data_IF_570971577214
#
_entry.id   IF_570971577214
#
_cell.length_a   1.000
_cell.length_b   1.000
_cell.length_c   1.000
_cell.angle_alpha   90.00
_cell.angle_beta   90.00
_cell.angle_gamma   90.00
#
_symmetry.space_group_name_H-M   'P 1'
#
loop_
_entity.id
_entity.type
_entity.pdbx_description
1 polymer ?
#
# COMPACT_ATOMS: atom_id res chain seq x y z
N UNK A 1 15.11 65.40 -54.73
CA UNK A 1 15.08 63.94 -54.46
C UNK A 1 16.36 63.44 -53.91
N UNK A 2 16.20 62.61 -52.31
CA UNK A 2 15.32 62.12 -51.61
C UNK A 2 16.02 61.46 -50.07
N UNK A 3 15.04 62.30 -48.77
CA UNK A 3 16.04 61.23 -48.00
C UNK A 3 15.67 60.08 -47.28
N UNK A 4 16.70 59.65 -47.00
CA UNK A 4 16.76 58.24 -46.38
C UNK A 4 17.31 58.07 -44.67
N UNK A 5 15.97 57.31 -44.13
CA UNK A 5 15.63 57.37 -43.17
C UNK A 5 16.77 55.91 -42.53
N UNK A 6 17.32 56.25 -41.51
CA UNK A 6 18.24 54.95 -40.81
C UNK A 6 17.50 54.46 -39.62
N UNK A 7 17.49 53.27 -39.49
CA UNK A 7 16.51 53.31 -38.18
C UNK A 7 17.83 52.24 -37.23
N UNK A 8 17.73 52.78 -36.00
CA UNK A 8 18.71 52.22 -34.88
C UNK A 8 18.22 50.66 -34.42
N UNK A 9 18.55 49.98 -34.71
CA UNK A 9 18.46 48.36 -33.88
C UNK A 9 18.42 48.75 -32.76
N UNK A 10 16.93 48.31 -31.59
CA UNK A 10 17.54 48.13 -30.39
C UNK A 10 17.78 46.25 -30.02
N UNK A 11 18.64 46.23 -29.73
CA UNK A 11 19.22 45.04 -29.17
C UNK A 11 19.91 45.35 -27.18
N UNK A 12 18.80 44.56 -27.00
CA UNK A 12 19.04 44.40 -25.23
C UNK A 12 19.11 42.65 -25.04
N UNK A 13 20.31 42.17 -25.71
CA UNK A 13 20.28 40.71 -25.60
C UNK A 13 20.34 40.20 -23.78
N UNK A 14 20.29 39.24 -23.52
CA UNK A 14 19.92 39.02 -21.91
C UNK A 14 21.29 38.38 -22.12
N UNK A 15 22.26 39.37 -20.46
CA UNK A 15 23.81 38.75 -20.85
C UNK A 15 23.90 37.44 -19.95
N UNK A 16 25.31 36.71 -20.73
CA UNK A 16 25.48 35.27 -21.10
C UNK A 16 25.38 34.49 -19.43
N UNK A 17 25.31 35.47 -18.31
CA UNK A 17 25.80 34.72 -17.15
C UNK A 17 23.97 34.75 -16.50
N UNK A 18 23.30 35.17 -17.27
CA UNK A 18 21.48 34.65 -16.52
C UNK A 18 21.46 33.78 -17.24
N UNK A 19 21.32 33.33 -18.76
CA UNK A 19 21.39 32.09 -19.12
C UNK A 19 21.84 31.17 -18.87
N UNK A 20 22.94 31.12 -18.36
CA UNK A 20 23.66 29.91 -17.54
C UNK A 20 23.15 29.72 -16.46
N UNK A 21 22.92 30.70 -15.12
CA UNK A 21 22.09 30.21 -14.59
C UNK A 21 20.77 29.51 -14.40
N UNK A 22 20.00 29.95 -15.27
CA UNK A 22 18.62 29.53 -15.94
C UNK A 22 19.04 27.98 -16.50
N UNK A 23 19.93 27.57 -16.62
CA UNK A 23 20.18 26.40 -17.38
C UNK A 23 20.66 25.41 -16.66
N UNK A 24 21.71 25.94 -15.30
CA UNK A 24 21.46 24.98 -14.46
C UNK A 24 20.22 25.04 -13.26
N UNK A 25 19.47 25.79 -12.93
CA UNK A 25 18.20 25.48 -12.22
C UNK A 25 17.51 24.56 -13.15
N UNK A 26 17.37 24.79 -14.12
CA UNK A 26 15.84 23.45 -15.04
C UNK A 26 17.04 22.20 -14.68
N UNK A 27 18.66 22.44 -14.72
CA UNK A 27 18.80 20.96 -14.97
C UNK A 27 19.10 20.38 -13.99
N UNK A 28 19.18 21.01 -12.65
CA UNK A 28 18.66 20.62 -11.23
C UNK A 28 17.54 20.41 -10.76
N UNK A 29 16.07 21.02 -11.46
CA UNK A 29 14.51 20.87 -11.66
C UNK A 29 15.00 19.09 -12.42
N UNK A 30 15.68 18.74 -13.00
CA UNK A 30 15.64 17.53 -13.79
C UNK A 30 16.17 16.21 -12.82
N UNK A 31 16.54 16.43 -11.61
CA UNK A 31 16.96 15.31 -11.27
C UNK A 31 15.66 14.51 -10.78
N UNK A 32 15.62 13.32 -11.03
CA UNK A 32 14.28 12.39 -11.03
C UNK A 32 14.34 12.30 -9.29
N UNK A 33 13.33 12.86 -8.91
CA UNK A 33 12.55 12.92 -7.72
C UNK A 33 12.09 11.38 -7.15
N UNK A 34 13.22 10.75 -6.06
CA UNK A 34 13.03 9.38 -6.35
C UNK A 34 11.41 9.43 -4.99
N UNK A 35 10.73 9.01 -6.02
CA UNK A 35 8.96 9.17 -5.30
C UNK A 35 9.22 7.43 -4.94
N UNK A 36 9.05 7.09 -3.71
CA UNK A 36 8.53 5.47 -3.05
C UNK A 36 7.36 5.19 -3.97
N UNK A 37 7.42 4.77 -4.75
CA UNK A 37 6.75 3.97 -5.71
C UNK A 37 6.73 2.50 -4.98
N UNK A 38 5.42 2.26 -4.50
CA UNK A 38 4.91 0.47 -3.96
C UNK A 38 5.34 -0.18 -4.93
N UNK A 39 5.66 -1.46 -5.01
CA UNK A 39 5.75 -2.12 -6.18
C UNK A 39 4.81 -2.77 -5.52
N UNK A 40 3.93 -3.07 -6.81
CA UNK A 40 3.04 -4.44 -7.08
C UNK A 40 3.02 -5.61 -7.21
N UNK A 41 2.59 -6.74 -6.18
CA UNK A 41 3.00 -8.21 -6.10
C UNK A 41 1.96 -8.79 -6.38
N UNK A 42 2.33 -10.06 -7.36
CA UNK A 42 1.52 -11.01 -8.02
C UNK A 42 1.05 -11.82 -7.14
N UNK A 43 0.75 -12.77 -7.05
CA UNK A 43 -0.30 -13.94 -6.18
C UNK A 43 1.01 -14.61 -5.62
N UNK A 44 2.03 -15.21 -6.91
CA UNK A 44 2.90 -15.89 -6.31
C UNK A 44 4.39 -15.12 -5.09
N UNK A 45 4.52 -13.96 -5.58
CA UNK A 45 5.34 -13.16 -4.86
C UNK A 45 4.27 -12.77 -3.51
N UNK A 46 3.35 -12.68 -3.24
CA UNK A 46 2.29 -12.50 -2.01
C UNK A 46 2.97 -14.02 -1.72
N UNK A 47 2.19 -14.93 -2.11
CA UNK A 47 2.50 -16.26 -1.41
C UNK A 47 3.78 -16.83 -0.61
N UNK A 48 4.78 -17.00 -1.74
CA UNK A 48 6.27 -16.98 -0.99
C UNK A 48 7.02 -15.73 0.26
N UNK A 49 6.16 -14.73 0.31
CA UNK A 49 6.48 -14.02 1.53
C UNK A 49 5.84 -14.43 2.48
N UNK A 50 4.49 -14.78 2.36
CA UNK A 50 3.47 -15.09 3.44
C UNK A 50 4.39 -16.23 4.48
N UNK A 51 3.76 -16.07 5.49
CA UNK A 51 4.40 -16.96 7.18
C UNK A 51 2.77 -17.39 7.36
N UNK A 52 1.72 -16.66 7.19
CA UNK A 52 0.22 -16.78 7.75
C UNK A 52 -0.45 -15.90 6.21
N UNK A 53 -1.50 -17.11 5.58
CA UNK A 53 -2.38 -16.71 4.65
C UNK A 53 -3.71 -17.18 5.22
N UNK A 54 -4.81 -16.42 5.48
CA UNK A 54 -6.05 -16.74 5.88
C UNK A 54 -7.11 -15.68 5.87
N UNK A 55 -8.11 -15.79 5.87
CA UNK A 55 -9.43 -15.50 6.16
C UNK A 55 -9.64 -14.98 7.87
N UNK A 56 -9.74 -13.49 7.99
CA UNK A 56 -9.42 -13.60 9.81
C UNK A 56 -10.40 -12.32 9.89
N UNK A 57 -10.94 -12.21 10.79
CA UNK A 57 -12.31 -11.16 11.46
C UNK A 57 -10.72 -10.84 12.75
N UNK A 58 -11.19 -8.99 12.45
CA UNK A 58 -10.15 -8.23 13.50
C UNK A 58 -11.43 -8.20 14.46
N UNK A 59 -10.91 -8.64 15.64
CA UNK A 59 -11.50 -8.47 16.97
C UNK A 59 -10.62 -7.26 17.91
N UNK A 60 -9.87 -6.09 18.05
CA UNK A 60 -9.44 -5.62 18.33
C UNK A 60 -8.21 -4.46 17.60
N UNK A 61 -8.33 -2.95 17.80
CA UNK A 61 -7.36 -2.41 16.92
C UNK A 61 -7.08 -1.95 18.57
N UNK A 62 -5.38 -1.39 18.78
CA UNK A 62 -5.13 -0.48 19.61
C UNK A 62 -4.01 0.38 18.96
N UNK A 63 -4.08 1.64 18.81
CA UNK A 63 -3.15 2.57 18.54
C UNK A 63 -2.10 3.05 19.89
N UNK A 64 -0.75 3.16 19.55
CA UNK A 64 0.27 3.92 20.58
C UNK A 64 1.69 4.39 19.80
N UNK A 65 1.91 5.66 20.53
CA UNK A 65 3.10 5.95 20.23
C UNK A 65 4.52 5.36 20.40
N UNK A 66 5.23 5.01 19.43
CA UNK A 66 6.69 3.83 19.11
C UNK A 66 7.01 4.75 18.31
N UNK A 67 8.48 5.67 18.65
CA UNK A 67 9.49 6.32 18.63
C UNK A 67 9.34 7.34 17.63
N UNK A 68 7.95 8.34 18.22
CA UNK A 68 7.92 9.77 17.64
C UNK A 68 6.59 9.10 16.30
N UNK A 69 6.07 7.90 16.21
CA UNK A 69 5.14 7.27 15.24
C UNK A 69 4.24 6.93 15.46
N UNK A 70 2.36 6.93 15.36
CA UNK A 70 1.94 6.45 15.78
C UNK A 70 2.20 4.49 15.29
N UNK A 71 1.73 3.69 15.95
CA UNK A 71 1.32 2.17 14.96
C UNK A 71 0.11 1.83 15.63
N UNK A 72 -0.29 1.16 15.05
CA UNK A 72 -1.55 0.00 15.51
C UNK A 72 -1.40 -1.45 15.37
N UNK A 73 -1.78 -1.90 16.82
CA UNK A 73 -1.65 -3.71 17.13
C UNK A 73 -3.19 -3.87 17.04
N UNK A 74 -3.20 -4.72 15.94
CA UNK A 74 -4.31 -5.08 15.86
C UNK A 74 -4.64 -6.81 16.31
N UNK A 75 -5.61 -7.29 16.67
CA UNK A 75 -5.51 -9.03 16.85
C UNK A 75 -6.62 -9.76 15.92
N UNK A 76 -6.07 -10.75 15.55
CA UNK A 76 -6.63 -10.98 14.23
C UNK A 76 -7.19 -12.42 14.06
N UNK A 77 -8.47 -12.84 14.58
CA UNK A 77 -9.02 -14.19 14.72
C UNK A 77 -8.82 -15.11 13.47
N UNK A 78 -8.12 -16.17 13.26
CA UNK A 78 -8.61 -16.87 11.78
C UNK A 78 -9.21 -17.49 11.87
N UNK A 79 -10.32 -17.22 10.73
CA UNK A 79 -11.27 -18.27 10.50
C UNK A 79 -11.27 -19.14 9.67
N UNK A 80 -10.53 -18.71 8.45
CA UNK A 80 -10.41 -19.89 8.00
C UNK A 80 -8.44 -19.86 7.12
N UNK A 81 -7.68 -20.51 8.23
CA UNK A 81 -6.28 -20.88 7.91
C UNK A 81 -6.11 -21.82 6.82
N UNK A 82 -5.59 -21.01 6.04
CA UNK A 82 -4.85 -21.51 4.55
C UNK A 82 -3.63 -22.20 4.67
N UNK A 83 -2.33 -21.15 5.03
CA UNK A 83 -1.28 -21.35 5.66
C UNK A 83 -0.51 -21.12 6.85
N UNK A 84 -0.27 -21.87 7.91
CA UNK A 84 0.28 -21.16 9.58
C UNK A 84 -0.59 -21.16 9.94
N UNK A 85 -0.53 -21.46 11.26
CA UNK A 85 -1.80 -21.14 12.60
C UNK A 85 -2.57 -21.96 12.25
N UNK A 86 -3.75 -22.60 13.12
CA UNK A 86 -4.96 -23.16 13.40
C UNK A 86 -6.33 -22.58 13.09
N UNK A 87 -7.28 -22.87 12.68
CA UNK A 87 -8.93 -22.09 13.16
C UNK A 87 -8.74 -21.60 14.29
N UNK A 88 -9.32 -20.76 14.55
CA UNK A 88 -9.85 -20.27 16.23
C UNK A 88 -8.49 -19.47 16.78
N UNK A 89 -7.48 -19.24 16.41
CA UNK A 89 -5.85 -18.67 16.63
C UNK A 89 -5.83 -17.18 16.29
N UNK A 90 -5.93 -16.48 17.87
CA UNK A 90 -5.68 -14.83 17.61
C UNK A 90 -4.21 -14.55 16.88
N UNK A 91 -4.03 -13.96 16.03
CA UNK A 91 -2.57 -13.37 15.78
C UNK A 91 -2.79 -11.90 16.23
N UNK A 92 -1.29 -10.86 16.64
CA UNK A 92 -1.05 -9.93 16.62
C UNK A 92 -0.81 -9.16 15.54
N UNK A 93 -1.25 -8.73 14.50
CA UNK A 93 -0.63 -7.87 13.03
C UNK A 93 -0.48 -6.48 13.67
N UNK A 94 0.78 -6.06 13.46
CA UNK A 94 1.01 -4.56 13.54
C UNK A 94 1.09 -3.22 12.15
N UNK A 95 0.43 -2.34 12.02
CA UNK A 95 0.39 -1.34 11.17
C UNK A 95 1.04 -0.23 11.87
N UNK A 96 1.59 0.96 11.00
CA UNK A 96 1.85 2.16 10.64
C UNK A 96 0.40 3.09 10.49
N UNK A 97 0.85 3.71 11.66
CA UNK A 97 -0.93 5.13 11.87
C UNK A 97 -1.85 4.41 13.09
N UNK A 98 -2.93 5.24 12.91
CA UNK A 98 -4.12 5.06 13.81
C UNK A 98 -4.35 6.47 14.58
N UNK A 99 -5.10 6.34 15.48
CA UNK A 99 -5.22 7.10 16.24
C UNK A 99 -5.36 7.34 18.15
N UNK A 100 -4.30 8.48 18.41
CA UNK A 100 -4.28 8.18 19.63
C UNK A 100 -4.84 9.55 20.77
N UNK A 101 -5.47 9.74 21.03
CA UNK A 101 -6.08 10.82 21.95
C UNK A 101 -6.64 11.94 21.01
N UNK A 102 -7.27 11.53 20.23
CA UNK A 102 -7.36 12.52 18.81
C UNK A 102 -6.65 13.07 17.52
N UNK A 103 -5.35 12.94 17.96
CA UNK A 103 -4.03 12.92 17.19
C UNK A 103 -4.41 11.25 16.31
N UNK A 104 -4.99 12.03 15.22
CA UNK A 104 -4.46 10.62 13.88
C UNK A 104 -3.49 10.56 12.85
N UNK A 105 -3.06 9.56 12.84
CA UNK A 105 -2.00 9.58 11.85
C UNK A 105 -2.03 8.51 10.40
N UNK A 106 -2.08 8.98 9.22
CA UNK A 106 -2.27 8.10 8.26
C UNK A 106 -1.14 8.07 7.53
N UNK A 107 -0.23 6.46 7.40
CA UNK A 107 0.06 5.93 6.48
C UNK A 107 -0.17 5.72 5.06
N UNK A 108 -0.14 6.41 4.00
CA UNK A 108 0.01 5.77 2.72
C UNK A 108 0.26 4.44 2.40
N UNK A 109 -0.45 3.60 2.01
CA UNK A 109 -0.71 2.05 1.05
C UNK A 109 -0.36 1.29 2.21
N UNK A 110 -0.60 1.84 3.66
CA UNK A 110 -0.72 0.93 4.73
C UNK A 110 -2.19 0.27 5.07
N UNK A 111 -2.18 -0.76 5.67
CA UNK A 111 -4.19 -1.32 5.68
C UNK A 111 -4.53 -0.66 6.83
N UNK A 112 -5.94 -0.09 7.00
CA UNK A 112 -5.99 -0.30 7.87
C UNK A 112 -7.43 -1.14 8.48
N UNK A 113 -7.11 -1.85 9.59
CA UNK A 113 -8.13 -2.97 10.08
C UNK A 113 -8.82 -2.46 10.73
N UNK A 114 -10.22 -2.64 10.74
CA UNK A 114 -11.42 -1.96 11.68
C UNK A 114 -12.02 -3.58 12.00
N UNK A 115 -12.41 -2.95 13.73
CA UNK A 115 -12.87 -3.96 14.44
C UNK A 115 -14.26 -4.88 13.94
N UNK A 116 -14.22 -5.99 13.92
CA UNK A 116 -15.20 -6.35 13.84
C UNK A 116 -15.55 -6.90 11.58
N UNK A 117 -14.60 -6.26 11.10
CA UNK A 117 -14.39 -6.40 9.47
C UNK A 117 -13.72 -7.58 9.48
N UNK A 118 -14.08 -8.36 8.21
CA UNK A 118 -12.68 -9.66 7.57
C UNK A 118 -12.14 -9.11 6.39
N UNK A 119 -10.91 -9.89 6.46
CA UNK A 119 -10.05 -9.84 5.78
C UNK A 119 -9.27 -11.14 5.04
N UNK A 120 -9.16 -11.38 4.37
CA UNK A 120 -8.02 -12.04 3.26
C UNK A 120 -6.77 -11.48 3.77
N UNK A 121 -5.96 -12.45 4.38
CA UNK A 121 -4.77 -11.39 5.03
C UNK A 121 -3.23 -12.49 4.61
N UNK A 122 -2.32 -12.02 3.85
CA UNK A 122 -0.88 -12.50 3.84
C UNK A 122 -0.03 -11.91 4.47
N UNK A 123 0.39 -12.27 5.42
CA UNK A 123 1.23 -12.13 7.14
C UNK A 123 2.27 -12.27 6.63
N UNK A 124 3.78 -11.62 6.72
CA UNK A 124 4.80 -11.98 7.26
C UNK A 124 5.44 -11.42 8.35
N UNK A 125 6.16 -12.50 8.94
CA UNK A 125 6.48 -11.99 10.84
C UNK A 125 7.16 -10.89 10.45
N UNK A 126 6.71 -9.85 11.75
CA UNK A 126 7.27 -8.75 12.22
C UNK A 126 9.00 -9.01 12.52
N UNK A 127 9.70 -8.32 12.06
CA UNK A 127 11.09 -8.61 12.58
C UNK A 127 11.42 -8.16 14.16
N UNK A 128 11.72 -8.93 14.90
CA UNK A 128 11.88 -8.65 16.57
C UNK A 128 12.03 -10.06 17.12
N UNK A 129 12.05 -10.02 18.79
CA UNK A 129 12.36 -11.17 19.59
C UNK A 129 10.68 -11.24 20.81
N UNK A 130 9.76 -10.98 19.91
CA UNK A 130 8.37 -10.93 20.23
C UNK A 130 7.64 -12.34 20.18
N UNK A 131 7.43 -12.80 21.98
CA UNK A 131 7.16 -13.96 22.32
C UNK A 131 5.48 -13.67 22.77
N UNK A 132 4.34 -13.79 22.73
CA UNK A 132 4.05 -14.65 20.90
C UNK A 132 4.50 -13.66 19.81
N UNK A 133 5.12 -14.30 18.17
CA UNK A 133 5.06 -13.34 17.63
C UNK A 133 4.16 -12.69 16.96
N UNK A 134 4.67 -11.39 16.77
CA UNK A 134 3.80 -10.31 15.86
C UNK A 134 4.19 -10.31 14.03
N UNK A 135 3.37 -10.03 13.60
CA UNK A 135 3.28 -9.95 12.07
C UNK A 135 2.79 -8.51 11.90
N UNK A 136 3.17 -8.84 10.30
CA UNK A 136 2.50 -7.52 9.52
C UNK A 136 2.34 -7.85 7.91
N UNK A 137 1.26 -7.26 7.25
CA UNK A 137 0.81 -7.44 5.70
C UNK A 137 1.95 -7.69 5.14
N UNK A 138 2.25 -8.49 4.17
CA UNK A 138 2.97 -8.29 3.39
C UNK A 138 2.98 -7.35 2.25
N UNK A 139 3.78 -6.34 1.73
CA UNK A 139 3.87 -5.65 0.79
C UNK A 139 2.85 -4.57 0.74
N UNK A 140 2.05 -4.24 2.77
CA UNK A 140 1.39 -3.44 3.06
C UNK A 140 -0.08 -3.54 2.96
N UNK A 141 -0.77 -3.06 2.59
CA UNK A 141 -2.50 -2.86 2.29
C UNK A 141 -2.75 -3.98 1.21
N UNK A 142 -1.40 -4.00 0.02
CA UNK A 142 -1.67 -5.52 -0.56
C UNK A 142 -1.53 -6.42 0.01
N UNK A 143 -1.31 -7.01 1.29
CA UNK A 143 -1.12 -8.07 1.88
C UNK A 143 -2.65 -8.09 2.87
N UNK A 144 -3.46 -7.03 2.82
CA UNK A 144 -4.71 -7.26 3.44
C UNK A 144 -5.63 -7.04 2.99
N UNK A 145 -6.41 -7.68 2.49
CA UNK A 145 -7.98 -7.72 1.47
C UNK A 145 -9.10 -7.87 2.22
N UNK A 146 -10.31 -6.65 2.18
CA UNK A 146 -11.29 -6.73 2.46
C UNK A 146 -12.16 -8.19 1.96
N UNK A 147 -13.14 -8.49 3.30
CA UNK A 147 -14.24 -9.22 2.36
C UNK A 147 -15.28 -8.59 3.21
N UNK A 148 -16.01 -8.37 1.93
CA UNK A 148 -17.17 -8.28 1.72
C UNK A 148 -18.21 -8.83 1.98
N UNK A 149 -19.67 -8.56 2.34
CA UNK A 149 -20.74 -9.29 2.73
C UNK A 149 -21.51 -8.37 1.78
N UNK A 150 -21.97 -9.52 0.44
CA UNK A 150 -22.87 -9.41 -0.78
C UNK A 150 -24.37 -10.05 -0.67
N UNK A 151 -25.32 -9.63 -0.87
CA UNK A 151 -26.12 -10.25 -1.24
C UNK A 151 -26.04 -12.18 -2.06
N UNK A 152 -24.76 -11.53 -3.09
CA UNK A 152 -24.40 -13.21 -3.67
C UNK A 152 -23.78 -13.75 -2.90
N UNK A 153 -23.42 -13.51 -1.19
CA UNK A 153 -22.22 -14.43 -1.16
C UNK A 153 -21.27 -13.11 -0.40
N UNK A 154 -20.16 -14.16 -0.12
CA UNK A 154 -18.80 -12.95 0.38
C UNK A 154 -18.11 -13.26 -0.82
N UNK A 155 -17.38 -11.57 -1.09
CA UNK A 155 -16.24 -11.23 -1.91
C UNK A 155 -15.14 -10.88 -1.31
N UNK A 156 -14.23 -11.13 -1.64
CA UNK A 156 -12.84 -10.24 -1.38
C UNK A 156 -12.73 -9.12 -2.57
N UNK A 157 -12.72 -8.16 -1.98
CA UNK A 157 -12.43 -7.02 -2.82
C UNK A 157 -11.03 -6.52 -2.84
N UNK A 158 -10.00 -5.77 -3.58
CA UNK A 158 -9.40 -4.47 -3.88
C UNK A 158 -9.13 -4.50 -2.70
N UNK A 159 -7.81 -4.01 -1.77
CA UNK A 159 -7.64 -3.32 -1.09
C UNK A 159 -7.98 -1.82 -1.21
N UNK A 160 -8.75 -0.97 -0.40
CA UNK A 160 -9.11 0.26 -0.64
C UNK A 160 -8.27 1.09 -1.10
N UNK A 161 -8.82 2.05 -2.04
CA UNK A 161 -7.43 3.38 -2.46
C UNK A 161 -7.53 4.28 -1.19
N UNK A 162 -6.63 4.74 -0.98
CA UNK A 162 -5.95 6.05 -0.27
C UNK A 162 -7.20 7.22 -0.73
N UNK A 163 -7.32 8.01 0.48
CA UNK A 163 -8.69 8.72 0.13
C UNK A 163 -8.22 9.65 -1.62
N UNK A 164 -9.55 10.06 -1.73
CA UNK A 164 -9.76 10.39 -2.58
C UNK A 164 -9.80 11.94 -3.32
N UNK A 165 -8.93 12.19 -2.71
CA UNK A 165 -8.62 13.98 -2.49
C UNK A 165 -7.24 13.84 -3.45
N UNK A 166 -6.45 12.73 -4.11
CA UNK A 166 -5.13 13.00 -4.82
C UNK A 166 -5.22 11.80 -5.48
N UNK A 167 -5.58 12.33 -6.97
CA UNK A 167 -5.31 11.22 -8.09
C UNK A 167 -4.24 12.14 -9.21
N UNK A 168 -2.45 11.58 -8.88
CA UNK A 168 -1.69 11.82 -10.51
C UNK A 168 -2.37 10.25 -11.27
N UNK A 169 -2.65 10.71 -12.00
CA UNK A 169 -3.43 9.23 -13.02
C UNK A 169 -2.00 8.65 -13.45
N UNK A 170 -2.34 7.76 -12.88
CA UNK A 170 -1.10 6.81 -13.02
C UNK A 170 -0.87 5.74 -12.42
N UNK A 171 -1.02 5.76 -10.46
CA UNK A 171 -1.19 4.89 -9.97
C UNK A 171 -2.54 3.92 -9.43
N UNK A 172 -3.71 3.64 -10.44
CA UNK A 172 -4.32 2.75 -9.96
C UNK A 172 -3.84 1.57 -10.23
N UNK A 173 -3.28 0.58 -9.13
CA UNK A 173 -2.17 -0.40 -9.16
C UNK A 173 -2.97 -1.14 -7.88
N UNK A 174 -4.23 -2.22 -8.31
CA UNK A 174 -4.76 -2.79 -7.62
C UNK A 174 -4.05 -4.50 -8.02
N UNK A 175 -3.67 -5.13 -6.63
CA UNK A 175 -2.97 -6.35 -7.32
C UNK A 175 -3.32 -6.84 -8.60
N UNK A 176 -2.39 -7.10 -9.37
CA UNK A 176 -3.02 -7.95 -10.65
C UNK A 176 -3.72 -8.98 -10.70
N UNK A 177 -3.70 -9.95 -9.78
CA UNK A 177 -4.60 -10.97 -9.45
C UNK A 177 -6.30 -10.92 -8.87
N UNK A 178 -6.49 -9.24 -8.41
CA UNK A 178 -7.78 -9.34 -8.00
C UNK A 178 -7.99 -7.79 -8.45
N UNK A 179 -8.07 -7.27 -9.57
CA UNK A 179 -8.47 -5.91 -10.43
C UNK A 179 -9.99 -5.33 -9.91
N UNK A 180 -10.36 -6.55 -9.81
CA UNK A 180 -12.28 -6.42 -9.08
C UNK A 180 -12.45 -7.40 -7.99
N UNK A 181 -13.44 -7.05 -7.04
CA UNK A 181 -13.84 -8.04 -6.78
C UNK A 181 -14.42 -9.16 -6.67
N UNK A 182 -13.91 -10.43 -6.27
CA UNK A 182 -14.10 -11.63 -6.36
C UNK A 182 -14.79 -12.57 -5.68
N UNK A 183 -15.74 -13.69 -5.97
CA UNK A 183 -16.49 -14.38 -4.70
C UNK A 183 -15.30 -15.13 -3.67
N UNK A 184 -15.52 -15.09 -2.94
CA UNK A 184 -14.37 -15.49 -1.66
C UNK A 184 -13.91 -16.93 -1.72
N UNK A 185 -15.37 -17.95 -1.87
CA UNK A 185 -14.93 -19.58 -2.51
C UNK A 185 -13.81 -19.47 -3.60
N UNK A 186 -14.14 -18.74 -4.38
CA UNK A 186 -13.77 -19.06 -5.91
C UNK A 186 -11.94 -18.99 -5.63
N UNK A 187 -11.73 -17.23 -4.65
CA UNK A 187 -10.42 -16.83 -4.39
C UNK A 187 -9.37 -18.03 -3.13
N UNK A 188 -10.37 -18.67 -2.66
CA UNK A 188 -9.59 -19.57 -1.62
C UNK A 188 -9.46 -20.53 -2.47
N UNK A 189 -10.24 -21.21 -3.45
CA UNK A 189 -9.95 -22.46 -4.02
C UNK A 189 -8.70 -21.80 -5.29
N UNK A 190 -8.52 -20.96 -5.67
CA UNK A 190 -7.12 -20.56 -6.06
C UNK A 190 -5.71 -20.98 -5.66
N UNK A 191 -5.95 -20.15 -4.31
CA UNK A 191 -4.92 -19.56 -3.36
C UNK A 191 -4.55 -21.14 -2.85
N UNK A 192 -5.64 -22.23 -2.59
CA UNK A 192 -5.49 -23.30 -2.17
C UNK A 192 -4.63 -24.39 -2.96
N UNK A 193 -5.08 -24.26 -4.38
CA UNK A 193 -4.29 -24.45 -5.43
C UNK A 193 -2.66 -24.72 -6.00
N UNK A 194 -3.04 -23.00 -5.55
CA UNK A 194 -1.12 -22.31 -5.99
C UNK A 194 -0.31 -22.70 -4.46
N UNK A 195 -0.96 -22.63 -3.23
CA UNK A 195 -0.41 -23.29 -1.93
C UNK A 195 0.07 -24.94 -2.22
N UNK A 196 -0.72 -25.37 -2.89
CA UNK A 196 -0.36 -27.31 -3.18
C UNK A 196 0.50 -27.22 -4.08
N UNK A 197 0.54 -26.51 -4.89
CA UNK A 197 1.58 -26.92 -6.42
C UNK A 197 3.21 -26.18 -5.51
N UNK A 198 2.96 -25.35 -4.72
CA UNK A 198 4.32 -24.81 -4.18
C UNK A 198 4.92 -25.92 -2.86
N UNK A 199 4.05 -26.60 -3.02
CA UNK A 199 4.56 -27.86 -1.67
C UNK A 199 5.44 -28.56 -1.79
N UNK A 200 6.67 -28.73 -1.70
CA UNK A 200 7.81 -29.79 -2.12
C UNK A 200 7.85 -31.42 -2.28
#
# INVERSE_FOLDING_TARGET
MQTLFSPRPLSGAPRPSRLLAFAVLVALAALPARASVVRLLGLPELLARADVVAVATVESAVSSWVGGRIVTDSTLRLDEPLRGGAGGDSVAVRTLGGEVGGIGQRVFGEPSFRPGARYLVFLERFPGADDPPRFRPVGMAQGALPVLDTPDGPRVAPAPDPPQWFVPSAAASVAPWLAAARPLDAVLAELRAALAEAAP
#
